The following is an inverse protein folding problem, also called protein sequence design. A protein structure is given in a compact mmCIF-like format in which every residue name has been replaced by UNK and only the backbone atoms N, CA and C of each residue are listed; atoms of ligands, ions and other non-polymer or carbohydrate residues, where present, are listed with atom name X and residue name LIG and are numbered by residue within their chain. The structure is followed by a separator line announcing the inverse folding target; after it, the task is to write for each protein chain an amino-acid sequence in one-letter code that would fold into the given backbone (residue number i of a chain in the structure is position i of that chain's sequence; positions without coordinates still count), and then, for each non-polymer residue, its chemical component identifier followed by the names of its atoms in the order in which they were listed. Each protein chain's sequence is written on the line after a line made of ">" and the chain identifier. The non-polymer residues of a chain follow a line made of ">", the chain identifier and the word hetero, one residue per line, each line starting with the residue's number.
data_IF_319168174138
#
_entry.id   IF_319168174138
#
_cell.length_a   1.000
_cell.length_b   1.000
_cell.length_c   1.000
_cell.angle_alpha   90.00
_cell.angle_beta   90.00
_cell.angle_gamma   90.00
#
_symmetry.space_group_name_H-M   'P 1'
#
loop_
_entity.id
_entity.type
_entity.pdbx_description
1 polymer ?
#
# COMPACT_ATOMS: atom_id res chain seq x y z
N UNK A 1 23.87 -29.04 -1.94
CA UNK A 1 22.52 -27.92 -2.23
C UNK A 1 22.79 -26.70 -3.41
N UNK A 2 21.97 -27.18 -4.61
CA UNK A 2 22.62 -26.75 -5.89
C UNK A 2 22.97 -24.71 -5.72
N UNK A 3 23.53 -23.65 -6.80
CA UNK A 3 24.16 -22.88 -6.04
C UNK A 3 22.71 -22.07 -7.36
N UNK A 4 22.19 -22.67 -7.95
CA UNK A 4 21.15 -22.96 -9.01
C UNK A 4 19.99 -21.70 -8.17
N UNK A 5 19.86 -22.92 -6.94
CA UNK A 5 18.32 -22.42 -6.28
C UNK A 5 18.42 -20.80 -5.46
N UNK A 6 19.83 -20.76 -4.82
CA UNK A 6 19.73 -19.47 -4.44
C UNK A 6 19.49 -17.96 -5.27
N UNK A 7 19.66 -18.05 -6.98
CA UNK A 7 19.27 -16.95 -7.52
C UNK A 7 17.97 -16.88 -8.28
N UNK A 8 17.09 -17.74 -8.00
CA UNK A 8 15.35 -17.92 -8.07
C UNK A 8 15.09 -17.24 -7.08
N UNK A 9 15.32 -17.22 -5.72
CA UNK A 9 14.41 -16.19 -4.51
C UNK A 9 14.50 -14.61 -5.19
N UNK A 10 13.20 -14.74 -5.94
CA UNK A 10 12.92 -12.92 -5.89
C UNK A 10 12.98 -12.24 -3.77
N UNK A 11 13.80 -11.61 -4.22
CA UNK A 11 13.85 -11.03 -2.57
C UNK A 11 12.79 -10.27 -2.15
N UNK A 12 11.82 -11.05 -1.45
CA UNK A 12 10.62 -10.56 -0.62
C UNK A 12 10.90 -9.05 -0.12
N UNK A 13 11.96 -9.08 0.41
CA UNK A 13 12.56 -7.64 1.08
C UNK A 13 12.43 -6.19 0.22
N UNK A 14 12.56 -6.39 -1.08
CA UNK A 14 13.21 -5.71 -1.81
C UNK A 14 11.98 -5.25 -2.57
N UNK A 15 10.84 -6.08 -2.96
CA UNK A 15 9.80 -6.00 -3.25
C UNK A 15 8.89 -5.10 -2.23
N UNK A 16 8.94 -5.18 -1.01
CA UNK A 16 8.10 -4.64 -0.03
C UNK A 16 8.68 -3.26 -0.24
N UNK A 17 9.94 -2.95 -0.10
CA UNK A 17 10.60 -1.54 -0.34
C UNK A 17 10.28 -0.75 -1.58
N UNK A 18 10.10 -1.54 -2.25
CA UNK A 18 9.54 -0.80 -3.43
C UNK A 18 8.13 -0.55 -3.53
N UNK A 19 7.34 -1.21 -3.31
CA UNK A 19 6.06 -0.72 -3.02
C UNK A 19 5.56 -0.22 -1.79
N UNK A 20 6.43 0.26 -0.83
CA UNK A 20 6.56 0.72 0.03
C UNK A 20 6.62 2.27 -0.09
N UNK A 21 8.14 2.76 -0.77
CA UNK A 21 8.22 3.85 -1.78
C UNK A 21 7.48 4.15 -2.45
N UNK A 22 7.01 3.67 -3.61
CA UNK A 22 6.01 3.68 -4.32
C UNK A 22 4.32 4.50 -3.87
N UNK A 23 4.15 3.53 -2.95
CA UNK A 23 2.87 4.02 -2.41
C UNK A 23 3.03 5.33 -1.45
N UNK A 24 4.11 5.69 -0.45
CA UNK A 24 4.11 7.08 0.08
C UNK A 24 4.63 7.87 -0.90
N UNK A 25 5.22 7.59 -2.23
CA UNK A 25 5.09 9.01 -3.23
C UNK A 25 4.31 9.58 -4.47
N UNK A 26 3.37 8.05 -3.44
CA UNK A 26 2.31 8.66 -4.68
C UNK A 26 1.34 9.73 -4.73
N UNK A 27 0.84 9.84 -3.38
CA UNK A 27 0.01 10.97 -3.39
C UNK A 27 0.19 12.20 -3.20
N UNK A 28 2.16 12.68 -2.80
CA UNK A 28 2.73 13.53 -3.18
C UNK A 28 2.58 14.15 -4.64
N UNK A 29 3.01 13.15 -5.42
CA UNK A 29 3.24 13.73 -6.61
C UNK A 29 2.22 13.62 -7.48
N UNK A 30 1.21 12.29 -7.20
CA UNK A 30 -0.17 13.26 -8.26
C UNK A 30 -0.66 14.66 -7.54
N UNK A 31 -0.52 14.83 -6.13
CA UNK A 31 -0.93 16.13 -5.73
C UNK A 31 0.22 17.40 -6.44
N UNK A 32 1.47 17.21 -6.67
CA UNK A 32 2.45 18.34 -7.16
C UNK A 32 1.95 18.72 -8.67
N UNK A 33 1.49 17.54 -9.65
CA UNK A 33 1.24 17.64 -11.02
C UNK A 33 0.24 17.43 -11.19
N UNK A 34 -0.57 17.67 -10.28
CA UNK A 34 -1.98 18.35 -10.77
C UNK A 34 -2.39 19.61 -11.04
N UNK A 35 -2.81 20.36 -11.98
CA UNK A 35 -2.76 21.86 -12.34
C UNK A 35 -3.94 22.15 -11.05
N UNK A 36 -4.35 21.80 -10.29
CA UNK A 36 -4.86 22.32 -9.27
C UNK A 36 -5.55 21.36 -7.72
N UNK A 37 -5.87 21.78 -6.35
CA UNK A 37 -6.30 21.26 -5.60
C UNK A 37 -7.67 19.37 -6.00
N UNK A 38 -6.95 18.75 -6.36
CA UNK A 38 -7.79 17.50 -6.21
C UNK A 38 -8.56 17.28 -5.03
N UNK A 39 -10.25 16.64 -5.03
CA UNK A 39 -10.62 15.84 -4.52
C UNK A 39 -10.44 14.92 -3.51
N UNK A 40 -10.13 14.25 -4.96
CA UNK A 40 -9.79 12.69 -4.21
C UNK A 40 -8.29 12.38 -4.80
N UNK A 41 -7.07 11.07 -4.47
CA UNK A 41 -5.81 10.71 -4.62
C UNK A 41 -6.52 10.33 -6.40
N UNK A 42 -8.07 9.13 -6.61
CA UNK A 42 -8.37 8.84 -7.18
C UNK A 42 -8.69 10.02 -8.17
N UNK A 43 -8.93 11.20 -7.70
CA UNK A 43 -9.28 12.21 -8.89
C UNK A 43 -8.47 12.44 -9.89
N UNK A 44 -7.18 12.27 -9.75
CA UNK A 44 -5.86 12.59 -10.48
C UNK A 44 -5.89 11.79 -11.64
N UNK A 45 -6.87 10.88 -11.75
CA UNK A 45 -7.14 9.94 -13.12
C UNK A 45 -7.63 11.09 -14.19
N UNK A 46 -8.72 11.46 -14.27
CA UNK A 46 -8.97 12.73 -14.84
C UNK A 46 -8.44 13.87 -15.00
N UNK A 47 -7.05 14.51 -14.41
CA UNK A 47 -6.41 15.13 -14.62
C UNK A 47 -5.82 15.73 -15.79
N UNK A 48 -5.61 13.91 -16.35
CA UNK A 48 -4.87 13.99 -17.31
C UNK A 48 -2.94 14.13 -16.97
N UNK A 49 -2.22 13.77 -18.50
CA UNK A 49 -1.35 14.58 -17.95
C UNK A 49 0.01 13.79 -17.09
N UNK A 50 0.94 14.53 -16.71
CA UNK A 50 2.12 13.72 -15.40
C UNK A 50 0.91 13.17 -14.19
N UNK A 51 -0.20 13.89 -13.98
CA UNK A 51 -0.77 13.58 -12.59
C UNK A 51 -1.20 12.26 -13.01
N UNK A 52 -1.97 12.30 -14.14
CA UNK A 52 -2.77 10.80 -14.64
C UNK A 52 -1.34 9.67 -14.54
N UNK A 53 -0.73 9.82 -15.09
CA UNK A 53 0.51 9.22 -15.47
C UNK A 53 1.04 8.48 -14.28
N UNK A 54 1.04 9.20 -13.80
CA UNK A 54 1.52 8.80 -12.07
C UNK A 54 0.86 8.16 -11.41
N UNK A 55 -0.69 8.40 -11.42
CA UNK A 55 -1.64 7.43 -10.43
C UNK A 55 -1.70 5.71 -11.20
N UNK A 56 -1.45 6.36 -12.70
CA UNK A 56 -2.10 4.66 -12.97
C UNK A 56 -1.05 3.94 -13.30
N UNK A 57 0.59 4.51 -13.67
CA UNK A 57 1.56 3.73 -13.78
C UNK A 57 2.01 3.44 -12.55
N UNK A 58 1.74 4.06 -10.91
CA UNK A 58 2.15 3.49 -9.75
C UNK A 58 1.47 2.32 -9.25
N UNK A 59 -0.36 2.49 -10.16
CA UNK A 59 -1.04 1.37 -9.32
C UNK A 59 -0.33 0.03 -10.48
N UNK A 60 0.07 0.20 -11.67
CA UNK A 60 0.17 -0.99 -12.29
C UNK A 60 1.82 -1.33 -11.58
N UNK A 61 2.90 -0.76 -11.31
CA UNK A 61 3.42 -1.27 -10.64
C UNK A 61 3.46 -1.46 -9.27
N UNK A 62 2.56 -1.02 -8.55
CA UNK A 62 2.45 -2.00 -7.08
C UNK A 62 1.41 -2.90 -7.77
N UNK A 63 0.64 -3.24 -8.86
CA UNK A 63 -0.11 -4.43 -8.91
C UNK A 63 1.81 -5.49 -9.77
N UNK A 64 2.04 -5.18 -10.58
CA UNK A 64 3.52 -6.53 -10.96
C UNK A 64 3.93 -6.59 -9.73
N UNK A 65 4.35 -5.45 -8.67
CA UNK A 65 5.31 -6.20 -7.34
C UNK A 65 4.27 -7.03 -6.46
N UNK A 66 2.85 -6.81 -6.72
CA UNK A 66 2.26 -7.66 -5.79
C UNK A 66 1.98 -8.96 -6.37
N UNK A 67 1.92 -9.02 -7.86
CA UNK A 67 1.56 -10.22 -8.48
C UNK A 67 3.26 -11.13 -8.34
N UNK A 68 4.13 -10.58 -8.10
CA UNK A 68 5.29 -11.03 -8.12
C UNK A 68 5.82 -11.55 -6.45
N UNK A 69 4.66 -10.94 -5.64
CA UNK A 69 5.24 -11.20 -4.14
C UNK A 69 4.40 -12.61 -4.21
N UNK A 70 5.36 -13.56 -2.96
CA UNK A 70 4.75 -14.37 -2.51
C UNK A 70 4.31 -15.01 -1.56
N UNK A 71 4.76 -14.00 -0.87
CA UNK A 71 4.85 -14.09 1.13
C UNK A 71 5.20 -15.19 1.26
N UNK A 72 5.00 -15.42 3.00
CA UNK A 72 5.40 -16.64 3.64
C UNK A 72 4.20 -17.93 3.59
N UNK A 73 3.36 -17.77 3.22
CA UNK A 73 1.93 -18.88 3.22
C UNK A 73 1.27 -18.89 1.84
N UNK A 74 1.03 -19.69 1.48
CA UNK A 74 -0.72 -19.93 0.49
C UNK A 74 -1.26 -18.60 0.68
N UNK A 75 -1.94 -18.36 1.79
CA UNK A 75 -3.22 -17.06 1.73
C UNK A 75 -2.25 -16.00 1.75
N UNK A 76 -0.94 -15.47 1.90
CA UNK A 76 0.02 -14.33 1.60
C UNK A 76 -0.48 -14.20 0.09
N UNK A 77 0.35 -15.35 -0.47
CA UNK A 77 0.13 -15.53 -2.41
C UNK A 77 -0.78 -15.40 -2.81
N UNK A 78 -2.20 -16.02 -2.65
CA UNK A 78 -3.44 -15.58 -3.18
C UNK A 78 -3.66 -14.22 -2.88
N UNK A 79 -3.68 -13.91 -1.48
CA UNK A 79 -4.22 -12.46 -1.53
C UNK A 79 -3.45 -11.22 -2.07
N UNK A 80 -1.99 -11.37 -2.42
CA UNK A 80 -1.57 -10.56 -2.91
C UNK A 80 -1.70 -10.64 -4.75
N UNK A 81 -2.20 -11.58 -5.63
CA UNK A 81 -2.77 -11.94 -6.71
C UNK A 81 -4.26 -11.70 -6.78
N UNK A 82 -4.62 -11.16 -5.61
CA UNK A 82 -5.86 -10.87 -5.51
C UNK A 82 -6.17 -9.09 -5.24
N UNK A 83 -5.77 -8.53 -4.63
CA UNK A 83 -4.84 -7.20 -4.81
C UNK A 83 -4.42 -6.79 -5.90
N UNK A 84 -3.27 -7.65 -6.86
CA UNK A 84 -2.78 -7.37 -7.58
C UNK A 84 -3.61 -7.00 -8.71
N UNK A 85 -4.97 -7.75 -8.78
CA UNK A 85 -5.89 -7.36 -10.02
C UNK A 85 -6.96 -6.53 -9.69
N UNK A 86 -7.18 -5.80 -8.09
CA UNK A 86 -7.56 -4.99 -7.30
C UNK A 86 -6.71 -3.40 -8.00
N UNK A 87 -5.22 -3.87 -7.85
CA UNK A 87 -4.69 -2.37 -8.43
C UNK A 87 -4.88 -2.18 -9.65
N UNK A 88 -4.86 -3.28 -10.63
CA UNK A 88 -5.07 -3.02 -11.55
C UNK A 88 -6.66 -2.40 -11.94
N UNK A 89 -7.59 -2.99 -11.20
CA UNK A 89 -8.91 -2.40 -11.17
C UNK A 89 -9.13 -1.04 -10.97
N UNK A 90 -8.18 -0.27 -9.88
CA UNK A 90 -8.42 0.96 -9.81
C UNK A 90 -7.66 1.86 -10.56
N UNK A 91 -6.61 1.17 -11.79
CA UNK A 91 -6.05 1.85 -12.33
C UNK A 91 -6.94 2.08 -13.89
N UNK A 92 -7.19 1.18 -13.85
CA UNK A 92 -8.28 1.03 -15.36
C UNK A 92 -9.48 1.36 -15.44
N UNK A 93 -9.95 1.88 -14.41
CA UNK A 93 -11.64 2.08 -13.91
C UNK A 93 -11.58 3.42 -13.43
N UNK A 94 -11.70 4.39 -14.14
CA UNK A 94 -11.83 5.99 -13.35
C UNK A 94 -12.62 5.76 -12.13
N UNK A 95 -12.64 6.71 -11.29
CA UNK A 95 -13.35 7.38 -9.90
C UNK A 95 -14.66 7.85 -10.44
N UNK A 96 -15.91 7.53 -9.68
CA UNK A 96 -16.79 8.97 -10.40
C UNK A 96 -16.76 9.85 -9.17
N UNK A 97 -16.04 10.82 -9.83
CA UNK A 97 -14.86 12.25 -9.04
C UNK A 97 -15.62 13.05 -10.00
N UNK A 98 -15.52 14.34 -9.09
CA UNK A 98 -16.28 15.34 -10.17
C UNK A 98 -16.75 15.63 -11.13
N UNK A 99 -18.27 15.20 -11.06
CA UNK A 99 -19.30 14.72 -11.53
C UNK A 99 -19.00 14.19 -12.80
N UNK A 100 -17.67 13.34 -13.29
CA UNK A 100 -17.93 12.85 -13.91
C UNK A 100 -18.33 11.29 -13.84
N UNK A 101 -18.50 10.65 -15.08
CA UNK A 101 -19.61 9.24 -15.39
C UNK A 101 -18.03 8.09 -14.75
N UNK A 102 -18.56 6.83 -13.99
CA UNK A 102 -17.79 5.93 -14.61
C UNK A 102 -17.98 4.92 -15.69
N UNK A 103 -17.17 4.49 -16.23
CA UNK A 103 -17.41 3.58 -17.67
C UNK A 103 -17.98 2.54 -17.02
N UNK A 104 -17.77 2.06 -16.07
CA UNK A 104 -18.44 0.92 -15.04
C UNK A 104 -18.91 1.00 -13.96
N UNK A 105 -20.30 0.98 -13.64
CA UNK A 105 -20.36 1.22 -12.12
C UNK A 105 -19.64 0.99 -11.14
N UNK A 106 -19.35 1.23 -10.11
CA UNK A 106 -18.64 0.94 -8.79
C UNK A 106 -17.35 -0.53 -8.92
N UNK A 107 -17.29 -0.34 -10.26
CA UNK A 107 -16.20 -0.82 -10.21
C UNK A 107 -14.92 -0.21 -9.69
N UNK A 108 -14.22 0.32 -9.41
CA UNK A 108 -13.42 2.00 -9.13
C UNK A 108 -13.52 1.09 -7.58
N UNK A 109 -14.62 1.76 -6.66
CA UNK A 109 -14.61 1.75 -5.53
C UNK A 109 -14.83 0.20 -4.67
N UNK A 110 -15.56 -0.46 -5.68
CA UNK A 110 -15.11 -2.19 -5.22
C UNK A 110 -13.33 -2.19 -5.31
N UNK A 111 -13.17 -2.34 -6.67
CA UNK A 111 -11.69 -2.53 -6.48
C UNK A 111 -10.82 -1.71 -5.27
N UNK A 112 -11.02 -0.49 -5.07
CA UNK A 112 -10.09 0.27 -3.93
C UNK A 112 -10.40 -0.61 -2.62
N UNK A 113 -12.05 -1.05 -3.09
CA UNK A 113 -11.97 -1.56 -1.12
C UNK A 113 -11.70 -2.83 -1.18
N UNK A 114 -11.43 -3.56 -2.02
CA UNK A 114 -10.95 -4.78 -1.59
C UNK A 114 -9.16 -4.94 -1.79
N UNK A 115 -8.79 -3.76 -2.53
CA UNK A 115 -6.68 -3.50 -2.19
C UNK A 115 -6.75 -3.24 -0.78
N UNK A 116 -7.46 -2.07 -0.42
CA UNK A 116 -7.19 -1.34 0.97
C UNK A 116 -7.66 -2.65 1.94
N UNK A 117 -8.77 -3.45 1.81
CA UNK A 117 -9.12 -4.53 2.87
C UNK A 117 -7.94 -5.43 2.90
N UNK A 118 -7.21 -6.15 1.85
CA UNK A 118 -6.30 -6.97 1.69
C UNK A 118 -5.22 -6.09 2.55
N UNK A 119 -4.74 -5.01 1.84
CA UNK A 119 -3.41 -4.10 2.42
C UNK A 119 -3.85 -4.17 4.06
N UNK A 120 -4.70 -3.82 4.68
CA UNK A 120 -5.07 -3.57 6.04
C UNK A 120 -4.86 -5.30 6.85
N UNK A 121 -5.02 -6.26 5.91
CA UNK A 121 -5.27 -7.80 6.36
C UNK A 121 -3.40 -7.94 6.25
N UNK A 122 -2.82 -7.50 5.38
CA UNK A 122 -1.16 -7.50 4.98
C UNK A 122 -0.54 -6.86 6.84
N UNK A 123 -0.88 -5.93 7.02
CA UNK A 123 -0.51 -5.03 8.35
C UNK A 123 -0.68 -6.12 9.57
N UNK A 124 -2.13 -6.36 9.44
CA UNK A 124 -2.40 -8.16 10.29
C UNK A 124 -1.12 -9.26 10.79
N UNK A 125 -0.74 -9.59 9.59
CA UNK A 125 0.09 -10.51 9.05
C UNK A 125 1.09 -10.03 10.04
N UNK A 126 1.72 -8.53 9.69
CA UNK A 126 3.15 -8.06 9.67
C UNK A 126 3.15 -8.46 11.29
N UNK A 127 2.02 -7.61 11.79
CA UNK A 127 1.87 -7.27 13.44
C UNK A 127 1.75 -8.65 13.88
N UNK A 128 1.40 -9.93 13.52
CA UNK A 128 1.24 -11.41 13.91
C UNK A 128 2.76 -11.80 14.14
N UNK A 129 3.56 -11.27 13.00
CA UNK A 129 5.04 -11.97 12.91
C UNK A 129 6.09 -11.17 13.76
N UNK A 130 5.54 -9.59 13.79
CA UNK A 130 6.48 -9.09 14.69
C UNK A 130 6.39 -8.95 16.26
N UNK A 131 4.82 -9.60 16.60
CA UNK A 131 4.97 -9.36 18.27
C UNK A 131 4.89 -11.34 18.43
N UNK A 132 4.83 -12.22 17.81
CA UNK A 132 5.55 -13.31 17.70
C UNK A 132 7.13 -13.09 17.84
N UNK A 133 7.76 -12.59 17.35
CA UNK A 133 9.31 -12.30 17.63
C UNK A 133 9.55 -11.57 18.39
N UNK A 134 8.96 -10.69 18.77
CA UNK A 134 8.96 -9.57 19.96
C UNK A 134 8.92 -10.58 21.08
N UNK A 135 8.11 -11.14 21.58
CA UNK A 135 8.09 -12.26 22.92
C UNK A 135 9.12 -13.27 22.99
N UNK A 136 8.90 -14.20 21.81
CA UNK A 136 9.94 -15.07 21.54
C UNK A 136 11.57 -15.17 22.22
N UNK A 137 11.96 -14.17 21.05
CA UNK A 137 13.18 -13.44 21.36
C UNK A 137 13.59 -11.97 21.96
N UNK A 138 12.74 -11.71 23.07
CA UNK A 138 12.67 -10.44 23.62
C UNK A 138 13.03 -9.38 22.73
N UNK A 139 12.91 -8.77 21.50
CA UNK A 139 13.38 -8.12 21.09
C UNK A 139 12.31 -6.95 20.44
N UNK A 140 13.07 -5.87 21.42
CA UNK A 140 12.26 -4.33 21.78
C UNK A 140 12.24 -3.91 19.95
N UNK A 141 12.71 -3.71 19.20
CA UNK A 141 12.54 -3.20 17.98
C UNK A 141 11.34 -4.05 17.05
N UNK A 142 11.22 -5.51 17.41
CA UNK A 142 10.13 -6.08 16.87
C UNK A 142 8.90 -5.22 17.31
N UNK A 143 8.57 -5.19 18.88
CA UNK A 143 7.53 -5.14 19.28
C UNK A 143 7.16 -3.38 18.60
N UNK A 144 8.17 -2.77 18.39
CA UNK A 144 8.23 -1.15 18.54
C UNK A 144 7.46 -2.01 16.63
N UNK A 145 7.93 -2.46 15.63
CA UNK A 145 7.16 -2.78 14.40
C UNK A 145 5.69 -3.10 14.54
N UNK A 146 5.72 -4.20 15.54
CA UNK A 146 4.63 -4.73 15.71
C UNK A 146 3.60 -3.28 15.72
N UNK A 147 3.48 -2.43 16.84
CA UNK A 147 2.66 -1.37 17.14
C UNK A 147 2.57 -0.15 16.04
N UNK A 148 3.54 -0.24 15.11
CA UNK A 148 3.62 0.40 13.53
C UNK A 148 2.94 -0.24 12.69
N UNK A 149 2.54 -1.83 12.72
CA UNK A 149 1.66 -2.20 11.60
C UNK A 149 -0.27 -2.30 12.37
N UNK A 150 0.30 -2.48 13.18
CA UNK A 150 -1.97 -1.90 14.22
C UNK A 150 -1.76 -0.80 13.78
N UNK A 151 -0.59 0.13 14.26
CA UNK A 151 -1.44 1.72 13.70
C UNK A 151 -1.71 1.90 12.39
N UNK A 152 -1.19 1.32 11.58
CA UNK A 152 -1.22 1.42 10.02
C UNK A 152 -2.81 0.41 9.63
N UNK A 153 -2.78 -0.68 10.01
CA UNK A 153 -3.91 -1.31 9.93
C UNK A 153 -4.83 -0.36 9.79
N UNK A 154 -5.46 0.16 11.41
CA UNK A 154 -6.36 1.12 12.31
C UNK A 154 -6.40 1.63 11.38
N UNK A 155 -5.51 2.82 10.73
CA UNK A 155 -5.80 3.85 9.63
C UNK A 155 -5.97 3.50 8.37
N UNK A 156 -5.85 2.44 7.74
CA UNK A 156 -6.26 1.84 6.61
C UNK A 156 -8.19 1.64 7.10
N UNK A 157 -8.15 1.24 7.58
CA UNK A 157 -9.78 0.65 8.32
C UNK A 157 -10.66 1.46 8.56
N UNK A 158 -10.13 2.87 9.07
CA UNK A 158 -10.76 3.74 9.78
C UNK A 158 -11.14 4.94 8.52
N UNK A 159 -9.90 5.04 7.04
CA UNK A 159 -9.78 5.90 6.10
C UNK A 159 -10.75 5.04 5.02
N UNK A 160 -10.76 3.81 5.06
CA UNK A 160 -12.03 2.93 4.46
C UNK A 160 -13.49 3.26 4.79
N UNK A 161 -13.60 3.23 5.83
CA UNK A 161 -14.89 3.58 6.93
C UNK A 161 -15.26 4.96 6.63
N UNK A 162 -14.68 5.79 6.64
CA UNK A 162 -14.87 7.28 6.21
C UNK A 162 -15.31 7.63 5.10
N UNK A 163 -14.71 7.07 3.94
CA UNK A 163 -15.41 7.14 2.54
C UNK A 163 -16.50 6.50 2.29
N UNK A 164 -16.58 5.59 3.31
CA UNK A 164 -17.64 4.19 2.73
C UNK A 164 -19.00 5.30 3.44
N UNK A 165 -18.89 6.01 4.52
CA UNK A 165 -20.00 6.85 5.06
C UNK A 165 -20.40 8.21 4.33
N UNK A 166 -19.04 8.43 4.06
CA UNK A 166 -19.76 9.77 3.35
C UNK A 166 -19.85 9.60 1.65
N UNK A 167 -19.72 8.20 1.58
CA UNK A 167 -20.98 7.91 0.00
C UNK A 167 -21.93 7.96 0.51
N UNK A 168 -22.10 6.83 1.35
CA UNK A 168 -23.59 6.46 2.07
C UNK A 168 -24.79 7.84 2.24
N UNK A 169 -23.54 8.65 3.03
CA UNK A 169 -24.50 10.29 3.08
C UNK A 169 -24.59 11.10 2.18
N UNK A 170 -23.98 10.58 0.73
CA UNK A 170 -24.69 10.86 0.06
C UNK A 170 -23.44 12.32 -0.32
N UNK A 171 -21.91 12.08 0.32
CA UNK A 171 -21.33 13.26 0.55
C UNK A 171 -21.44 14.60 1.42
N UNK A 172 -22.36 14.73 2.48
CA UNK A 172 -22.50 15.02 3.13
C UNK A 172 -21.42 15.05 4.37
N UNK A 173 -20.29 14.21 4.54
CA UNK A 173 -19.36 14.89 5.36
C UNK A 173 -18.10 15.70 4.45
N UNK A 174 -18.08 15.16 3.53
CA UNK A 174 -17.48 16.13 2.36
C UNK A 174 -17.82 17.49 2.25
N UNK A 175 -19.54 18.07 1.92
CA UNK A 175 -19.55 19.17 2.18
C UNK A 175 -19.27 19.58 3.12
N UNK A 176 -19.04 18.88 4.64
CA UNK A 176 -18.36 19.94 5.75
C UNK A 176 -17.15 19.79 5.70
N UNK A 177 -16.33 19.01 4.99
CA UNK A 177 -14.94 19.01 5.74
C UNK A 177 -14.47 18.31 3.79
N UNK A 178 -14.10 19.83 3.30
CA UNK A 178 -13.32 20.03 1.99
C UNK A 178 -11.88 19.30 1.87
N UNK A 179 -12.13 18.37 0.83
CA UNK A 179 -11.31 17.26 0.54
C UNK A 179 -11.35 16.18 1.51
N UNK A 180 -11.99 15.60 2.15
CA UNK A 180 -11.89 14.63 2.99
C UNK A 180 -11.38 13.28 2.53
N UNK A 181 -12.33 13.42 1.46
CA UNK A 181 -11.69 12.07 0.43
C UNK A 181 -10.22 11.90 0.92
N UNK A 182 -9.55 13.14 -0.18
CA UNK A 182 -8.20 13.05 -0.32
C UNK A 182 -7.13 12.53 0.78
N UNK A 183 -7.92 13.63 2.11
CA UNK A 183 -7.14 12.89 2.88
C UNK A 183 -7.19 11.34 3.47
N UNK A 184 -8.59 11.29 3.45
CA UNK A 184 -8.38 9.44 4.25
C UNK A 184 -7.56 9.10 2.85
N UNK A 185 -7.79 8.82 1.43
CA UNK A 185 -7.10 8.02 0.27
C UNK A 185 -5.50 8.16 1.21
N UNK A 186 -4.70 9.32 1.23
CA UNK A 186 -3.62 9.84 1.54
C UNK A 186 -3.06 9.46 2.88
N UNK A 187 -3.72 8.99 3.84
CA UNK A 187 -3.81 8.24 5.25
C UNK A 187 -3.71 7.07 5.04
N UNK A 188 -4.43 6.25 4.10
CA UNK A 188 -4.75 4.80 4.07
C UNK A 188 -3.52 5.12 3.32
N UNK A 189 -2.63 5.25 2.09
CA UNK A 189 -1.47 5.17 1.41
C UNK A 189 0.01 4.98 2.32
N UNK A 190 -0.25 6.92 2.61
CA UNK A 190 0.67 6.83 4.02
C UNK A 190 1.20 5.34 4.95
N UNK A 191 -0.52 4.78 5.62
CA UNK A 191 0.10 3.95 6.87
C UNK A 191 -0.10 2.70 5.43
N UNK A 192 -0.27 2.65 4.22
CA UNK A 192 0.13 0.86 3.52
C UNK A 192 1.79 1.42 3.27
N UNK A 193 2.54 2.31 3.12
CA UNK A 193 3.89 2.21 2.38
C UNK A 193 4.73 2.60 3.57
N UNK A 194 4.26 3.26 4.84
CA UNK A 194 5.16 3.04 6.27
C UNK A 194 4.86 1.57 6.50
N UNK A 195 3.79 0.99 6.20
CA UNK A 195 3.81 -0.79 6.65
C UNK A 195 4.81 -1.70 5.92
N UNK A 196 4.87 -1.59 4.46
CA UNK A 196 5.14 -1.87 3.85
C UNK A 196 7.15 -1.52 3.70
N UNK A 197 7.13 -0.72 4.40
CA UNK A 197 8.73 -0.08 4.20
C UNK A 197 8.92 -0.77 5.56
N UNK A 198 8.25 -0.89 6.69
CA UNK A 198 8.66 -1.42 7.78
C UNK A 198 8.81 -2.69 7.51
N UNK A 199 7.85 -3.71 6.82
CA UNK A 199 8.44 -4.94 6.94
C UNK A 199 9.54 -5.07 5.57
N UNK A 200 9.90 -4.35 4.80
CA UNK A 200 11.40 -4.69 3.62
C UNK A 200 12.63 -4.65 4.72
N UNK A 201 12.65 -4.56 6.06
CA UNK A 201 13.66 -4.44 7.19
C UNK A 201 14.97 -3.49 6.85
N UNK A 202 14.66 -2.30 5.86
CA UNK A 202 15.84 -1.59 4.99
C UNK A 202 16.21 -0.32 6.40
N UNK A 203 15.27 0.27 7.78
CA UNK A 203 15.31 0.54 8.09
C UNK A 203 15.84 0.26 9.40
N UNK A 204 17.20 1.06 9.65
CA UNK A 204 18.25 0.76 10.75
C UNK A 204 17.75 0.70 12.08
N UNK A 205 16.67 1.46 12.45
CA UNK A 205 16.78 1.60 13.74
C UNK A 205 15.17 0.67 14.06
N UNK A 206 14.43 0.54 13.25
CA UNK A 206 13.37 -0.68 13.56
C UNK A 206 13.91 -2.00 13.11
N UNK A 207 15.40 -2.06 13.04
CA UNK A 207 16.04 -3.66 12.50
C UNK A 207 17.29 -3.62 13.53
N UNK A 208 17.40 -4.93 13.88
CA UNK A 208 18.64 -5.38 14.76
C UNK A 208 19.73 -5.50 13.47
N UNK A 209 21.22 -5.50 13.64
CA UNK A 209 21.97 -5.43 12.69
C UNK A 209 22.01 -7.03 12.38
N UNK A 210 21.59 -7.74 12.39
CA UNK A 210 21.99 -9.17 11.96
C UNK A 210 20.32 -9.79 11.22
N UNK A 211 19.05 -8.98 11.24
CA UNK A 211 18.17 -8.72 10.71
C UNK A 211 18.30 -7.44 9.42
N UNK A 212 19.13 -6.35 9.27
CA UNK A 212 18.59 -5.50 8.75
C UNK A 212 19.04 -6.06 7.06
N UNK A 213 18.33 -5.47 5.64
CA UNK A 213 18.12 -5.77 4.49
C UNK A 213 19.09 -4.30 4.10
N UNK A 214 19.97 -4.81 3.44
CA UNK A 214 21.14 -3.50 2.62
C UNK A 214 20.61 -3.77 1.02
N UNK A 215 19.45 -4.24 0.04
CA UNK A 215 19.68 -3.61 -1.27
C UNK A 215 20.82 -3.05 -1.87
N UNK A 216 22.28 -2.88 -1.58
CA UNK A 216 23.15 -2.21 -2.37
C UNK A 216 24.39 -3.18 -1.98
N UNK A 217 24.10 -3.79 -1.09
CA UNK A 217 25.48 -4.63 -0.67
C UNK A 217 25.56 -6.20 -0.92
N UNK A 218 26.70 -5.97 -1.39
CA UNK A 218 27.48 -7.31 -2.47
C UNK A 218 27.38 -8.52 -1.91
N UNK A 219 26.51 -9.70 -2.16
CA UNK A 219 26.35 -10.96 -1.45
C UNK A 219 27.60 -11.46 -0.97
N UNK A 220 28.36 -11.07 -1.46
CA UNK A 220 29.81 -12.05 -1.47
C UNK A 220 30.57 -11.93 -0.06
N UNK A 221 29.96 -11.24 0.66
CA UNK A 221 31.19 -11.37 2.13
C UNK A 221 29.78 -12.08 3.17
N UNK A 222 29.53 -13.21 3.18
CA UNK A 222 28.56 -13.75 4.33
C UNK A 222 28.97 -15.29 3.55
#
# INVERSE_FOLDING_TARGET
>A
MSITSQREEIDHRTIKLLIGVIALTLAGLTSYFAGGSIASISASYHEGGWAQSIFVGFLFAIAALMLAYNGMSTREMVLSKVAAIAAVGVALFPCKCDNRDEILPYVHAASATILFLILAYFCYIFFRRARDKAITLANAQANVRATIYVLCGITIILSILVIAVDSLLGGALTAKVARLVFYAERAALMAFGISWLTASRVLPFLTRADERFSPLSDRNER
#
